data_IF_767827332600
#
_entry.id   IF_767827332600
#
_cell.length_a   1.000
_cell.length_b   1.000
_cell.length_c   1.000
_cell.angle_alpha   90.00
_cell.angle_beta   90.00
_cell.angle_gamma   90.00
#
_symmetry.space_group_name_H-M   'P 1'
#
loop_
_entity.id
_entity.type
_entity.pdbx_description
1 polymer ?
#
# COMPACT_ATOMS: atom_id res chain seq x y z
N UNK A 1 21.27 8.74 -11.31
CA UNK A 1 22.99 8.44 -11.00
C UNK A 1 22.95 7.76 -9.29
N UNK A 2 23.26 8.60 -8.46
CA UNK A 2 23.53 8.36 -6.97
C UNK A 2 22.35 7.11 -6.66
N UNK A 3 21.01 7.55 -6.63
CA UNK A 3 19.94 6.11 -6.59
C UNK A 3 20.40 4.79 -7.09
N UNK A 4 20.36 4.74 -8.62
CA UNK A 4 21.02 3.76 -9.46
C UNK A 4 22.29 2.99 -8.55
N UNK A 5 22.84 3.75 -8.12
CA UNK A 5 24.72 3.26 -7.31
C UNK A 5 24.20 2.25 -5.96
N UNK A 6 23.18 2.82 -5.10
CA UNK A 6 22.90 2.63 -4.40
C UNK A 6 22.02 1.39 -3.83
N UNK A 7 21.15 1.62 -5.20
CA UNK A 7 20.37 0.68 -5.39
C UNK A 7 21.40 -1.31 -6.26
N UNK A 8 22.14 -0.96 -6.78
CA UNK A 8 23.49 -1.77 -7.03
C UNK A 8 23.97 -1.97 -6.07
N UNK A 9 24.74 -1.58 -5.19
CA UNK A 9 25.24 -1.53 -4.07
C UNK A 9 24.19 -2.73 -3.03
N UNK A 10 23.14 -2.04 -2.73
CA UNK A 10 22.45 -2.76 -1.64
C UNK A 10 21.86 -4.07 -2.05
N UNK A 11 21.94 -4.20 -3.36
CA UNK A 11 21.55 -5.47 -4.05
C UNK A 11 22.55 -6.17 -4.37
N UNK A 12 23.94 -5.77 -3.97
CA UNK A 12 25.36 -6.68 -4.31
C UNK A 12 25.37 -7.19 -2.94
N UNK A 13 25.27 -6.36 -2.12
CA UNK A 13 25.13 -6.36 -0.99
C UNK A 13 24.40 -7.18 0.17
N UNK A 14 23.08 -7.87 -0.75
CA UNK A 14 22.62 -8.71 -0.21
C UNK A 14 22.36 -10.14 -0.61
N UNK A 15 23.98 -10.41 -1.79
CA UNK A 15 24.29 -11.60 -2.42
C UNK A 15 23.25 -11.65 -3.78
N UNK A 16 22.82 -10.52 -4.42
CA UNK A 16 21.83 -10.51 -5.83
C UNK A 16 20.69 -11.12 -5.75
N UNK A 17 19.56 -10.86 -4.72
CA UNK A 17 18.88 -12.51 -4.45
C UNK A 17 17.82 -12.11 -5.27
N UNK A 18 17.15 -13.63 -5.68
CA UNK A 18 15.80 -13.50 -6.91
C UNK A 18 15.17 -12.45 -7.12
N UNK A 19 14.75 -12.85 -5.38
CA UNK A 19 13.25 -12.19 -5.31
C UNK A 19 13.25 -10.57 -5.17
N UNK A 20 14.56 -10.58 -5.32
CA UNK A 20 14.34 -8.87 -5.22
C UNK A 20 14.72 -8.31 -6.38
N UNK A 21 15.36 -8.99 -7.39
CA UNK A 21 15.51 -8.87 -8.89
C UNK A 21 14.38 -7.51 -9.48
N UNK A 22 12.86 -8.17 -9.22
CA UNK A 22 12.01 -7.07 -10.18
C UNK A 22 12.22 -5.53 -9.27
N UNK A 23 12.25 -5.55 -8.16
CA UNK A 23 13.01 -4.25 -7.60
C UNK A 23 13.96 -3.72 -8.26
N UNK A 24 15.34 -4.32 -8.40
CA UNK A 24 16.51 -3.93 -8.31
C UNK A 24 16.41 -3.23 -10.32
N UNK A 25 15.50 -4.30 -11.09
CA UNK A 25 15.83 -4.06 -12.67
C UNK A 25 14.88 -2.73 -13.11
N UNK A 26 13.94 -2.78 -12.14
CA UNK A 26 12.59 -1.19 -11.91
C UNK A 26 13.64 -0.15 -11.51
N UNK A 27 14.27 -0.20 -10.11
CA UNK A 27 15.06 1.22 -10.09
C UNK A 27 16.09 1.32 -10.63
N UNK A 28 16.97 0.28 -11.52
CA UNK A 28 17.92 0.80 -12.43
C UNK A 28 17.65 1.14 -13.76
N UNK A 29 16.40 0.39 -14.61
CA UNK A 29 15.72 1.38 -15.77
C UNK A 29 14.93 2.81 -15.07
N UNK A 30 14.65 2.71 -14.03
CA UNK A 30 13.80 4.05 -13.85
C UNK A 30 14.75 4.81 -13.77
N UNK A 31 16.07 4.55 -12.91
CA UNK A 31 16.85 5.83 -13.12
C UNK A 31 18.07 6.34 -13.61
N UNK A 32 17.89 5.13 -14.96
CA UNK A 32 18.61 5.88 -15.81
C UNK A 32 18.17 6.41 -17.37
N UNK A 33 16.99 5.68 -17.24
CA UNK A 33 15.94 6.27 -17.70
C UNK A 33 15.66 8.48 -17.32
N UNK A 34 15.45 8.04 -16.21
CA UNK A 34 15.39 9.72 -15.81
C UNK A 34 16.94 10.42 -15.97
N UNK A 35 18.22 9.63 -16.20
CA UNK A 35 19.12 9.90 -15.98
C UNK A 35 19.46 10.66 -17.40
N UNK A 36 19.13 9.85 -18.38
CA UNK A 36 19.24 10.23 -19.89
C UNK A 36 18.07 11.62 -20.58
N UNK A 37 16.89 11.37 -19.47
CA UNK A 37 16.01 12.37 -20.07
C UNK A 37 16.05 13.60 -19.42
N UNK A 38 16.98 13.59 -18.31
CA UNK A 38 17.26 14.63 -17.85
C UNK A 38 18.80 15.29 -18.66
N UNK A 39 19.58 14.81 -19.05
CA UNK A 39 20.23 15.54 -19.99
C UNK A 39 19.95 15.63 -21.48
N UNK A 40 19.50 14.79 -21.92
CA UNK A 40 18.55 15.38 -23.23
C UNK A 40 17.54 16.44 -23.42
N UNK A 41 16.79 16.75 -21.94
CA UNK A 41 15.99 18.46 -21.95
C UNK A 41 17.32 19.39 -21.90
N UNK A 42 18.22 18.84 -21.01
CA UNK A 42 19.55 19.86 -20.69
C UNK A 42 20.06 20.41 -22.07
N UNK A 43 20.41 19.41 -23.13
CA UNK A 43 21.21 19.68 -24.39
C UNK A 43 19.65 20.29 -25.32
N UNK A 44 18.67 19.93 -25.12
CA UNK A 44 17.41 20.67 -26.25
C UNK A 44 17.66 22.27 -25.39
N UNK A 45 17.71 22.62 -24.29
CA UNK A 45 17.73 23.75 -23.73
C UNK A 45 18.66 24.43 -23.35
N UNK A 46 19.85 24.19 -24.35
CA UNK A 46 21.10 24.63 -23.92
C UNK A 46 21.28 26.18 -24.86
N UNK A 47 21.97 26.78 -24.03
CA UNK A 47 21.47 28.32 -24.34
C UNK A 47 22.01 28.37 -26.01
N UNK A 48 23.11 27.82 -26.96
CA UNK A 48 23.82 27.50 -27.74
C UNK A 48 23.15 26.63 -28.84
N UNK A 49 22.34 26.92 -29.78
CA UNK A 49 21.38 25.53 -29.80
C UNK A 49 22.05 24.56 -31.05
N UNK A 50 23.11 25.01 -31.74
CA UNK A 50 24.08 24.26 -32.71
C UNK A 50 25.33 23.71 -31.89
N UNK A 51 25.74 24.44 -30.68
CA UNK A 51 26.34 23.33 -29.74
C UNK A 51 25.55 22.16 -28.81
N UNK A 52 24.66 22.86 -28.53
CA UNK A 52 23.38 21.38 -28.10
C UNK A 52 23.14 20.13 -29.09
N UNK A 53 23.24 20.65 -30.32
CA UNK A 53 23.03 19.52 -31.41
C UNK A 53 24.35 18.32 -31.56
N UNK A 54 25.09 19.38 -31.88
CA UNK A 54 26.33 19.32 -31.68
C UNK A 54 26.59 17.97 -30.36
N UNK A 55 26.75 18.37 -29.01
CA UNK A 55 26.90 17.66 -27.90
C UNK A 55 25.45 16.94 -28.00
N UNK A 56 24.29 16.85 -28.45
CA UNK A 56 23.18 15.59 -28.47
C UNK A 56 24.01 14.46 -28.96
N UNK A 57 24.35 14.33 -30.66
CA UNK A 57 25.17 13.43 -31.70
C UNK A 57 26.08 12.88 -30.65
N UNK A 58 27.25 13.60 -29.81
CA UNK A 58 28.39 12.84 -29.29
C UNK A 58 27.96 12.07 -27.57
N UNK A 59 26.72 12.81 -27.51
CA UNK A 59 26.22 12.06 -25.81
C UNK A 59 25.39 11.30 -26.33
N UNK A 60 24.43 10.82 -27.41
CA UNK A 60 23.43 10.14 -27.68
C UNK A 60 23.41 10.12 -29.34
N UNK A 61 24.26 9.45 -29.73
CA UNK A 61 24.73 8.84 -31.28
C UNK A 61 23.26 8.15 -32.05
N UNK A 62 23.10 7.00 -31.29
CA UNK A 62 21.89 6.18 -31.50
C UNK A 62 20.15 6.60 -30.52
N UNK A 63 19.95 7.82 -30.31
CA UNK A 63 19.55 8.10 -29.48
C UNK A 63 19.55 7.90 -27.49
N UNK A 64 18.11 7.66 -26.98
CA UNK A 64 18.15 7.60 -25.84
C UNK A 64 18.07 5.88 -25.88
N UNK A 65 18.61 5.24 -24.48
CA UNK A 65 18.83 3.74 -24.33
C UNK A 65 17.69 3.31 -23.47
N UNK A 66 17.49 4.12 -22.59
CA UNK A 66 16.56 3.59 -21.55
C UNK A 66 15.48 4.67 -21.74
N UNK A 67 14.45 4.09 -21.84
CA UNK A 67 13.24 4.48 -21.98
C UNK A 67 12.45 4.08 -20.32
N UNK A 68 13.24 3.73 -19.34
CA UNK A 68 12.01 3.67 -18.26
C UNK A 68 11.94 2.02 -17.83
N UNK A 69 11.27 2.00 -16.58
CA UNK A 69 10.51 0.42 -16.75
C UNK A 69 9.13 -0.01 -17.63
N UNK A 70 8.82 -1.04 -17.56
CA UNK A 70 7.87 -1.05 -18.19
C UNK A 70 7.07 -1.81 -17.54
N UNK A 71 5.47 -1.58 -18.11
CA UNK A 71 4.28 -2.26 -17.55
C UNK A 71 3.89 -3.04 -17.00
N UNK A 72 4.70 -4.20 -17.37
CA UNK A 72 4.83 -5.30 -17.10
C UNK A 72 5.96 -5.44 -15.53
N UNK A 73 6.38 -4.66 -15.44
CA UNK A 73 7.60 -4.72 -14.74
C UNK A 73 6.91 -3.59 -13.38
N UNK A 74 6.67 -2.53 -13.55
CA UNK A 74 5.80 -1.76 -12.56
C UNK A 74 4.63 -3.03 -12.37
N UNK A 75 3.65 -3.67 -13.39
CA UNK A 75 2.97 -4.43 -12.69
C UNK A 75 3.65 -5.69 -11.41
N UNK A 76 4.55 -6.25 -11.87
CA UNK A 76 5.28 -7.00 -11.01
C UNK A 76 5.83 -6.78 -9.72
N UNK A 77 6.31 -5.01 -9.86
CA UNK A 77 6.91 -4.53 -8.62
C UNK A 77 5.49 -4.29 -7.88
N UNK A 78 4.55 -3.84 -8.59
CA UNK A 78 2.67 -3.39 -7.71
C UNK A 78 2.61 -4.36 -6.86
N UNK A 79 2.81 -5.19 -7.57
CA UNK A 79 2.15 -6.70 -6.91
C UNK A 79 2.90 -7.41 -5.33
N UNK A 80 4.19 -7.21 -5.30
CA UNK A 80 4.84 -7.26 -3.92
C UNK A 80 4.01 -6.10 -2.68
N UNK A 81 3.41 -5.36 -2.98
CA UNK A 81 2.94 -4.66 -1.95
C UNK A 81 1.82 -5.04 -1.28
N UNK A 82 1.20 -5.92 -2.09
CA UNK A 82 -0.03 -6.40 -1.72
C UNK A 82 0.51 -7.85 -1.43
N UNK A 83 1.36 -8.31 -0.85
CA UNK A 83 1.67 -9.74 -0.55
C UNK A 83 1.61 -10.06 0.74
N UNK A 84 1.52 -11.27 1.57
CA UNK A 84 1.77 -11.17 2.08
C UNK A 84 2.66 -11.08 3.78
N UNK A 85 2.22 -10.54 5.07
CA UNK A 85 3.29 -10.03 6.12
C UNK A 85 4.84 -11.31 5.85
N UNK A 86 5.62 -11.25 5.73
CA UNK A 86 6.53 -12.54 5.97
C UNK A 86 6.86 -12.82 5.03
N UNK A 87 6.47 -12.15 3.48
CA UNK A 87 7.25 -12.48 2.57
C UNK A 87 8.55 -11.51 2.61
N UNK A 88 9.53 -12.02 2.00
CA UNK A 88 10.80 -12.02 1.80
C UNK A 88 11.35 -10.72 0.89
N UNK A 89 10.49 -10.53 -0.13
CA UNK A 89 10.76 -9.57 -0.79
C UNK A 89 9.59 -7.93 0.08
N UNK A 90 8.68 -8.17 0.12
CA UNK A 90 7.80 -7.71 0.85
C UNK A 90 8.66 -6.80 2.53
N UNK A 91 9.35 -7.73 3.09
CA UNK A 91 9.88 -7.36 4.33
C UNK A 91 11.13 -6.61 3.89
N UNK A 92 11.60 -6.59 2.96
CA UNK A 92 12.81 -5.81 2.27
C UNK A 92 12.24 -4.77 1.84
N UNK A 93 11.20 -4.11 1.21
CA UNK A 93 10.99 -3.42 0.79
C UNK A 93 10.32 -2.41 1.71
N UNK A 94 10.00 -2.80 2.99
CA UNK A 94 9.42 -2.26 4.43
C UNK A 94 10.66 -2.43 5.09
N UNK A 95 12.01 -2.23 4.58
CA UNK A 95 12.80 -2.53 6.24
C UNK A 95 13.37 -0.79 6.36
N UNK A 96 13.33 -0.75 7.08
CA UNK A 96 13.69 0.81 7.86
C UNK A 96 11.90 1.81 8.50
N UNK A 97 10.92 0.94 6.98
CA UNK A 97 9.82 1.78 7.74
C UNK A 97 9.52 1.73 9.42
N UNK A 98 8.62 2.83 9.99
CA UNK A 98 7.94 2.49 11.39
C UNK A 98 6.64 1.81 11.21
N UNK A 99 6.86 0.75 11.71
CA UNK A 99 5.79 -0.43 12.28
C UNK A 99 5.17 -0.55 13.37
N UNK A 100 4.55 0.23 13.82
CA UNK A 100 3.81 0.25 15.22
C UNK A 100 3.02 -1.06 15.61
N UNK A 101 3.10 -1.85 16.37
CA UNK A 101 2.23 -3.06 16.72
C UNK A 101 0.96 -2.70 18.05
N UNK A 102 1.28 -1.68 18.59
CA UNK A 102 -0.20 -0.82 19.22
C UNK A 102 -1.34 -0.66 18.31
N UNK A 103 -2.70 -1.24 19.43
CA UNK A 103 -3.55 -0.49 18.78
C UNK A 103 -4.15 0.54 18.49
N UNK A 104 -3.10 1.50 19.59
CA UNK A 104 -3.09 2.93 20.02
C UNK A 104 -2.76 4.06 19.05
N UNK A 105 -2.02 3.52 18.19
CA UNK A 105 -1.09 3.95 16.69
C UNK A 105 -1.74 4.01 15.72
N UNK A 106 -2.66 5.01 15.23
CA UNK A 106 -3.45 4.48 13.41
C UNK A 106 -2.74 3.57 12.70
N UNK A 107 -1.58 3.28 12.34
CA UNK A 107 -0.86 2.59 11.38
C UNK A 107 -0.88 1.29 12.03
N UNK A 108 -0.79 1.12 13.69
CA UNK A 108 -1.00 -0.34 14.15
C UNK A 108 -2.21 -0.71 14.50
N UNK A 109 -3.03 0.19 15.01
CA UNK A 109 -4.99 -0.12 14.34
C UNK A 109 -5.44 -0.65 13.15
N UNK A 110 -4.88 -0.05 11.95
CA UNK A 110 -4.98 -0.21 10.79
C UNK A 110 -4.24 -1.80 10.76
N UNK A 111 -3.56 -1.84 10.99
CA UNK A 111 -2.92 -3.48 10.78
C UNK A 111 -3.81 -4.45 11.84
N UNK A 112 -3.76 -4.16 12.99
CA UNK A 112 -4.56 -5.02 13.69
C UNK A 112 -6.02 -5.39 13.48
N UNK A 113 -6.75 -4.00 12.54
CA UNK A 113 -8.23 -4.63 12.21
C UNK A 113 -8.03 -5.51 11.21
N UNK A 114 -6.74 -5.52 10.17
CA UNK A 114 -6.50 -6.20 8.93
C UNK A 114 -6.46 -7.56 9.00
N UNK A 115 -5.66 -7.70 10.57
CA UNK A 115 -5.35 -9.24 10.78
C UNK A 115 -6.52 -9.33 11.26
N UNK A 116 -7.38 -9.01 12.25
CA UNK A 116 -8.66 -9.64 12.40
C UNK A 116 -9.74 -9.87 11.59
N UNK A 117 -10.25 -8.96 10.73
CA UNK A 117 -10.66 -8.73 9.62
C UNK A 117 -10.40 -10.56 8.76
N UNK A 118 -8.60 -10.20 8.20
CA UNK A 118 -8.50 -11.89 7.62
C UNK A 118 -8.73 -13.14 8.37
N UNK A 119 -8.46 -13.03 9.48
CA UNK A 119 -8.66 -14.14 10.67
C UNK A 119 -10.72 -14.33 10.51
N UNK A 120 -11.15 -13.47 10.75
CA UNK A 120 -12.77 -13.45 10.36
C UNK A 120 -13.41 -13.44 8.93
N UNK A 121 -12.61 -13.91 8.26
CA UNK A 121 -13.17 -14.13 6.79
C UNK A 121 -14.25 -15.09 6.93
N UNK A 122 -13.72 -16.16 6.84
CA UNK A 122 -14.64 -17.64 6.88
C UNK A 122 -15.92 -16.83 7.49
N UNK A 123 -15.87 -16.63 8.95
CA UNK A 123 -16.77 -16.19 9.42
C UNK A 123 -18.18 -14.84 9.01
N UNK A 124 -17.48 -14.14 8.33
CA UNK A 124 -18.23 -13.32 7.80
C UNK A 124 -18.81 -13.57 6.33
N UNK A 125 -18.24 -15.05 5.58
CA UNK A 125 -18.81 -15.29 4.64
C UNK A 125 -20.17 -16.19 5.50
N UNK A 126 -19.73 -17.03 5.80
CA UNK A 126 -20.69 -18.09 7.01
C UNK A 126 -21.98 -17.00 6.73
N UNK A 127 -21.81 -16.11 7.62
CA UNK A 127 -22.80 -15.05 8.24
C UNK A 127 -23.76 -14.12 6.90
N UNK A 128 -22.83 -14.28 5.79
CA UNK A 128 -23.45 -13.52 4.67
C UNK A 128 -24.11 -14.56 3.97
N UNK A 129 -23.75 -16.12 3.68
CA UNK A 129 -24.57 -17.28 3.23
C UNK A 129 -25.81 -17.42 3.96
N UNK A 130 -25.70 -17.21 5.17
CA UNK A 130 -27.05 -17.62 5.74
C UNK A 130 -28.56 -16.20 6.12
N UNK A 131 -27.79 -15.13 5.97
CA UNK A 131 -28.53 -13.67 5.62
C UNK A 131 -29.10 -14.08 4.27
N UNK A 132 -28.34 -14.53 3.07
CA UNK A 132 -28.65 -14.66 1.53
C UNK A 132 -29.73 -15.46 1.35
N UNK A 133 -29.43 -16.95 2.66
CA UNK A 133 -30.56 -18.13 2.19
C UNK A 133 -31.71 -17.98 2.95
N UNK A 134 -31.70 -16.70 3.80
CA UNK A 134 -32.80 -16.34 4.58
C UNK A 134 -32.88 -17.14 5.68
N UNK A 135 -31.56 -17.45 6.59
CA UNK A 135 -31.59 -18.57 7.17
C UNK A 135 -31.78 -17.71 8.76
N UNK A 136 -30.85 -16.59 8.28
CA UNK A 136 -30.97 -15.34 9.11
C UNK A 136 -31.93 -14.22 8.62
N UNK A 137 -32.79 -13.74 9.47
CA UNK A 137 -33.42 -12.63 9.22
C UNK A 137 -33.19 -11.81 10.47
N UNK A 138 -32.56 -10.66 10.49
CA UNK A 138 -32.06 -9.59 11.36
C UNK A 138 -33.93 -8.65 11.31
N UNK A 139 -34.28 -8.66 12.45
CA UNK A 139 -35.31 -8.01 12.77
C UNK A 139 -34.70 -6.37 12.27
N UNK A 140 -35.84 -5.57 11.97
CA UNK A 140 -35.12 -3.96 12.19
C UNK A 140 -34.49 -3.18 13.28
N UNK A 141 -33.68 -2.70 13.07
CA UNK A 141 -32.31 -2.35 13.83
C UNK A 141 -31.63 -3.34 14.80
N UNK A 142 -32.16 -4.49 14.55
CA UNK A 142 -31.48 -5.65 15.04
C UNK A 142 -29.81 -5.82 14.39
N UNK A 143 -28.86 -6.02 15.08
CA UNK A 143 -27.35 -6.55 14.50
C UNK A 143 -27.54 -7.70 13.81
N UNK A 144 -27.14 -7.77 12.53
CA UNK A 144 -27.16 -9.06 11.78
C UNK A 144 -26.11 -10.19 12.70
N UNK A 145 -25.18 -10.50 13.34
CA UNK A 145 -24.32 -10.93 14.29
C UNK A 145 -25.20 -11.25 14.80
N UNK A 146 -26.17 -10.94 15.93
CA UNK A 146 -27.20 -11.21 17.15
C UNK A 146 -28.18 -12.25 16.25
N UNK A 147 -29.10 -11.72 15.89
CA UNK A 147 -29.77 -12.49 14.84
C UNK A 147 -28.78 -13.74 14.27
N UNK A 148 -27.75 -13.86 14.04
CA UNK A 148 -27.41 -15.25 13.87
C UNK A 148 -26.85 -16.42 14.83
N UNK A 149 -26.59 -15.56 15.71
CA UNK A 149 -26.31 -16.22 17.27
C UNK A 149 -27.50 -16.47 17.45
N UNK A 150 -28.77 -15.82 17.38
CA UNK A 150 -30.06 -16.53 18.07
C UNK A 150 -30.57 -17.27 16.93
N UNK A 151 -30.10 -17.55 15.57
CA UNK A 151 -30.57 -18.38 14.82
C UNK A 151 -29.56 -19.67 15.34
N UNK A 152 -28.60 -19.89 15.80
CA UNK A 152 -27.95 -20.55 15.88
C UNK A 152 -26.94 -21.07 15.35
N UNK A 153 -26.78 -19.73 13.81
CA UNK A 153 -25.87 -19.95 12.69
C UNK A 153 -24.73 -19.63 13.15
N UNK A 154 -24.18 -18.82 14.41
CA UNK A 154 -22.63 -18.78 14.87
C UNK A 154 -23.13 -19.22 16.11
N UNK A 155 -21.94 -19.51 16.81
CA UNK A 155 -21.44 -19.71 18.18
C UNK A 155 -20.87 -18.98 19.00
N UNK A 156 -20.93 -18.81 20.53
CA UNK A 156 -20.88 -17.09 21.32
C UNK A 156 -19.48 -16.80 20.84
N UNK A 157 -18.73 -17.55 20.84
CA UNK A 157 -17.26 -17.56 20.90
C UNK A 157 -17.15 -16.91 18.98
N UNK A 158 -17.51 -17.50 18.03
CA UNK A 158 -17.50 -17.26 16.83
C UNK A 158 -18.11 -15.55 16.51
N UNK A 159 -19.55 -15.45 17.16
CA UNK A 159 -19.93 -13.68 17.25
C UNK A 159 -19.00 -12.87 18.25
N UNK A 160 -18.57 -13.19 18.79
CA UNK A 160 -16.84 -12.15 19.59
C UNK A 160 -16.08 -12.40 18.63
N UNK A 161 -15.70 -13.26 17.79
CA UNK A 161 -14.64 -12.54 17.24
C UNK A 161 -14.86 -11.53 15.93
N UNK A 162 -16.30 -11.71 15.40
CA UNK A 162 -16.80 -10.66 14.72
C UNK A 162 -16.82 -9.40 15.13
N UNK A 163 -17.77 -9.10 16.17
CA UNK A 163 -17.98 -8.21 17.11
C UNK A 163 -16.15 -7.34 17.14
N UNK A 164 -15.38 -8.16 17.72
CA UNK A 164 -14.11 -7.76 17.79
C UNK A 164 -13.37 -7.07 16.73
N UNK A 165 -13.66 -7.78 15.11
CA UNK A 165 -12.93 -7.03 14.03
C UNK A 165 -13.47 -5.71 13.34
N UNK A 166 -15.18 -5.98 13.62
CA UNK A 166 -16.15 -4.80 13.41
C UNK A 166 -15.52 -3.84 14.43
N UNK A 167 -15.60 -3.64 15.60
CA UNK A 167 -14.96 -2.70 16.43
C UNK A 167 -13.47 -2.53 16.11
N UNK A 168 -12.25 -3.13 15.59
CA UNK A 168 -11.18 -3.15 14.92
C UNK A 168 -11.45 -2.07 13.54
N UNK A 169 -12.53 -2.28 13.21
CA UNK A 169 -12.77 -1.91 11.92
C UNK A 169 -13.43 -0.30 11.92
N UNK A 170 -14.36 -0.25 13.02
CA UNK A 170 -14.81 0.77 13.18
C UNK A 170 -13.52 1.97 13.87
N UNK A 171 -13.05 1.33 14.46
CA UNK A 171 -11.70 2.19 15.27
C UNK A 171 -11.06 3.00 14.04
N UNK A 172 -10.87 2.40 13.25
CA UNK A 172 -10.18 2.97 11.38
C UNK A 172 -10.70 3.72 11.03
N UNK A 173 -11.89 3.45 11.01
CA UNK A 173 -13.02 4.14 10.03
C UNK A 173 -13.00 5.42 10.74
N UNK A 174 -13.24 5.68 12.14
CA UNK A 174 -13.40 6.95 12.60
C UNK A 174 -12.87 7.58 12.84
N UNK A 175 -11.39 7.88 11.88
CA UNK A 175 -10.65 9.05 11.93
C UNK A 175 -11.22 10.34 11.32
N UNK A 176 -11.00 10.88 12.66
CA UNK A 176 -11.69 12.56 12.21
C UNK A 176 -13.15 12.46 12.50
N UNK A 177 -14.13 11.16 13.43
CA UNK A 177 -15.27 11.39 14.22
C UNK A 177 -14.98 12.81 14.63
N UNK A 178 -15.20 14.11 14.55
CA UNK A 178 -15.82 15.13 15.25
C UNK A 178 -17.02 15.34 15.76
N UNK A 179 -17.63 15.48 16.82
CA UNK A 179 -18.67 15.50 17.71
C UNK A 179 -18.78 16.76 17.13
N UNK A 180 -20.37 17.36 17.08
CA UNK A 180 -21.21 18.37 16.98
C UNK A 180 -19.91 19.38 17.02
N UNK A 181 -20.53 19.40 18.95
CA UNK A 181 -19.43 20.35 19.71
C UNK A 181 -18.10 20.83 19.21
N UNK A 182 -17.26 19.69 18.55
CA UNK A 182 -15.92 20.09 18.49
C UNK A 182 -15.51 21.08 17.20
N UNK A 183 -16.73 21.25 16.04
CA UNK A 183 -17.26 21.59 15.01
C UNK A 183 -17.52 23.01 15.23
N UNK A 184 -18.15 23.24 16.24
CA UNK A 184 -19.17 24.37 16.74
C UNK A 184 -17.81 25.69 16.75
N UNK A 185 -17.87 26.87 15.93
CA UNK A 185 -16.96 28.08 16.47
C UNK A 185 -17.30 28.14 17.94
N UNK A 186 -16.08 28.29 18.31
CA UNK A 186 -16.19 29.02 19.88
C UNK A 186 -15.71 30.86 19.49
N UNK A 187 -16.65 31.49 20.15
CA UNK A 187 -16.33 32.94 20.07
C UNK A 187 -14.90 32.90 20.27
N UNK A 188 -13.62 33.79 19.82
CA UNK A 188 -12.42 34.13 20.06
C UNK A 188 -11.57 33.19 19.54
N UNK A 189 -11.56 32.00 18.88
CA UNK A 189 -10.11 31.30 18.41
C UNK A 189 -10.41 31.80 16.67
N UNK A 190 -9.77 33.12 16.42
CA UNK A 190 -9.19 33.33 15.35
C UNK A 190 -8.06 32.73 14.37
N UNK A 191 -8.15 31.99 13.77
CA UNK A 191 -7.38 30.79 13.05
C UNK A 191 -5.72 31.88 12.52
#
# INVERSE_FOLDING_TARGET
>A
MYLASAALKRYHDLDSPDHLEPLFAWAMEESLGESERALDELLSNFPNKVLGCLLRVIVFPFGRRHTGPSDALDAKVAAVIGRAKGDPTLEELLAGCYRPQSAEDPVGALQHAYDLLGASHPLQKKLHSALKSGQVKPAAGEHAIDAALQAGVLQPAEAQTLRDAEAARRKVIDVDDFSKEELMQAEGKVR
#
